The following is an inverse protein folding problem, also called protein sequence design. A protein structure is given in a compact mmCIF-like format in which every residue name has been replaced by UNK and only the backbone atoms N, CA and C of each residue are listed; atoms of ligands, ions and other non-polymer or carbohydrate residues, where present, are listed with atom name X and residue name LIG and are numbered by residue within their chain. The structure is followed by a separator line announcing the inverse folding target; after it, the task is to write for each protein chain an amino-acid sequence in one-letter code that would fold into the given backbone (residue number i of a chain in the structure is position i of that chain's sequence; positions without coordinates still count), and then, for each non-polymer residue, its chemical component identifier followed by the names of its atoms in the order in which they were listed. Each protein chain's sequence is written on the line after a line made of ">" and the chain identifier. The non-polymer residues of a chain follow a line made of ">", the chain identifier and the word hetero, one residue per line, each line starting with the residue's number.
data_IF_161381877592
#
_entry.id   IF_161381877592
#
_cell.length_a   1.000
_cell.length_b   1.000
_cell.length_c   1.000
_cell.angle_alpha   90.00
_cell.angle_beta   90.00
_cell.angle_gamma   90.00
#
_symmetry.space_group_name_H-M   'P 1'
#
loop_
_entity.id
_entity.type
_entity.pdbx_description
1 polymer ?
#
# COMPACT_ATOMS: atom_id res chain seq x y z
N UNK A 1 -1.72 -17.18 -10.29
CA UNK A 1 -1.11 -17.34 -9.10
C UNK A 1 -0.13 -19.03 -9.25
N UNK A 2 1.03 -19.01 -9.46
CA UNK A 2 1.87 -20.58 -9.29
C UNK A 2 1.58 -20.84 -7.93
N UNK A 3 1.48 -22.27 -7.60
CA UNK A 3 1.79 -23.51 -6.61
C UNK A 3 2.94 -22.61 -5.44
N UNK A 4 4.16 -22.37 -5.97
CA UNK A 4 5.05 -21.54 -5.12
C UNK A 4 4.77 -20.35 -4.65
N UNK A 5 3.95 -19.55 -5.71
CA UNK A 5 3.61 -18.14 -4.98
C UNK A 5 2.88 -18.34 -3.84
N UNK A 6 2.07 -19.10 -4.23
CA UNK A 6 0.74 -19.41 -2.69
C UNK A 6 1.33 -20.04 -1.66
N UNK A 7 2.52 -20.59 -1.35
CA UNK A 7 3.33 -21.67 -0.55
C UNK A 7 3.41 -20.05 0.36
N UNK A 8 4.51 -18.97 -0.96
CA UNK A 8 5.08 -18.13 -0.19
C UNK A 8 4.35 -16.65 0.68
N UNK A 9 3.09 -16.64 0.02
CA UNK A 9 2.10 -16.40 0.77
C UNK A 9 1.74 -16.93 1.87
N UNK A 10 1.51 -18.00 1.99
CA UNK A 10 1.13 -18.65 3.12
C UNK A 10 2.04 -18.77 4.44
N UNK A 11 3.17 -18.90 3.95
CA UNK A 11 4.32 -18.76 4.89
C UNK A 11 4.37 -17.36 5.84
N UNK A 12 4.05 -16.08 4.90
CA UNK A 12 4.04 -15.13 5.94
C UNK A 12 2.49 -14.92 6.46
N UNK A 13 0.94 -15.60 6.15
CA UNK A 13 0.22 -15.68 7.37
C UNK A 13 0.85 -16.62 8.41
N UNK A 14 1.70 -17.44 8.21
CA UNK A 14 2.24 -17.82 9.49
C UNK A 14 2.90 -17.62 10.31
N UNK A 15 4.07 -16.26 9.67
CA UNK A 15 4.80 -15.47 10.40
C UNK A 15 3.84 -14.55 10.85
N UNK A 16 3.05 -14.18 10.50
CA UNK A 16 1.69 -12.94 11.15
C UNK A 16 1.32 -13.75 12.54
N UNK A 17 0.72 -15.37 12.33
CA UNK A 17 0.11 -15.47 13.17
C UNK A 17 0.92 -15.88 14.51
N UNK A 18 2.01 -16.75 14.20
CA UNK A 18 3.00 -17.13 15.00
C UNK A 18 3.70 -15.74 16.17
N UNK A 19 3.71 -14.95 15.41
CA UNK A 19 4.60 -13.06 16.00
C UNK A 19 3.08 -12.68 17.04
N UNK A 20 1.92 -12.67 16.32
CA UNK A 20 0.56 -12.64 17.27
C UNK A 20 0.51 -13.67 18.53
N UNK A 21 0.72 -14.91 18.48
CA UNK A 21 0.20 -15.87 19.14
C UNK A 21 1.42 -15.83 20.26
N UNK A 22 2.79 -15.17 20.12
CA UNK A 22 4.03 -15.02 21.04
C UNK A 22 3.71 -13.64 21.05
N UNK A 23 3.04 -12.87 21.38
CA UNK A 23 2.92 -11.77 21.94
C UNK A 23 4.38 -10.99 21.75
N UNK A 24 4.32 -10.89 20.18
CA UNK A 24 5.66 -10.61 19.13
C UNK A 24 5.34 -8.62 18.97
N UNK A 25 5.45 -7.96 19.85
CA UNK A 25 4.93 -6.54 19.34
C UNK A 25 6.62 -6.24 18.44
N UNK A 26 7.84 -6.63 18.24
CA UNK A 26 8.89 -5.76 17.85
C UNK A 26 8.77 -6.62 16.70
N UNK A 27 7.97 -8.11 16.30
CA UNK A 27 8.03 -8.27 14.66
C UNK A 27 7.87 -7.43 13.25
N UNK A 28 8.72 -7.97 12.45
CA UNK A 28 8.77 -6.96 11.07
C UNK A 28 7.04 -7.32 10.05
N UNK A 29 6.30 -6.55 10.83
CA UNK A 29 4.91 -6.94 10.12
C UNK A 29 4.70 -6.39 9.28
N UNK A 30 5.21 -5.37 9.05
CA UNK A 30 5.14 -4.42 7.74
C UNK A 30 5.90 -5.63 6.29
N UNK A 31 7.13 -6.03 6.81
CA UNK A 31 7.66 -6.91 5.94
C UNK A 31 7.03 -8.45 5.74
N UNK A 32 6.07 -9.00 6.85
CA UNK A 32 5.49 -9.87 6.45
C UNK A 32 4.45 -9.64 5.47
N UNK A 33 3.04 -8.84 6.15
CA UNK A 33 2.41 -8.02 5.30
C UNK A 33 2.84 -7.83 4.02
N UNK A 34 3.67 -6.52 3.46
CA UNK A 34 4.08 -6.27 1.94
C UNK A 34 4.51 -7.45 1.21
N UNK A 35 5.28 -8.55 1.97
CA UNK A 35 5.68 -9.46 1.21
C UNK A 35 4.14 -10.84 0.95
N UNK A 36 3.58 -10.88 1.98
CA UNK A 36 2.27 -12.09 1.87
C UNK A 36 1.70 -11.01 0.83
N UNK A 37 0.89 -9.64 0.36
CA UNK A 37 0.15 -9.63 -0.98
C UNK A 37 1.90 -9.57 -2.24
N UNK A 38 2.47 -8.95 -1.90
CA UNK A 38 3.87 -9.60 -3.11
C UNK A 38 3.91 -10.83 -3.66
N UNK A 39 3.50 -11.90 -2.87
CA UNK A 39 3.13 -13.21 -3.14
C UNK A 39 2.28 -13.55 -3.66
N UNK A 40 1.00 -12.83 -2.71
CA UNK A 40 -0.71 -13.42 -3.43
C UNK A 40 -1.01 -12.81 -4.78
N UNK A 41 -0.58 -11.45 -4.98
CA UNK A 41 -0.81 -10.79 -6.24
C UNK A 41 -0.45 -11.66 -7.54
N UNK A 42 -1.04 -11.51 -8.62
CA UNK A 42 -1.06 -12.42 -9.87
C UNK A 42 -0.31 -11.21 -10.73
N UNK A 43 0.00 -10.14 -10.19
CA UNK A 43 0.14 -9.37 -11.07
C UNK A 43 2.19 -9.67 -10.88
N UNK A 44 2.72 -9.51 -11.63
CA UNK A 44 4.35 -9.88 -12.12
C UNK A 44 5.58 -8.28 -11.34
N UNK A 45 4.26 -7.25 -11.39
CA UNK A 45 5.34 -5.88 -11.07
C UNK A 45 5.27 -5.87 -9.98
N UNK A 46 4.66 -6.26 -9.01
CA UNK A 46 5.16 -6.74 -7.35
C UNK A 46 6.36 -7.09 -7.49
N UNK A 47 7.05 -7.90 -7.82
CA UNK A 47 7.98 -8.77 -7.94
C UNK A 47 9.41 -8.50 -9.28
N UNK A 48 10.51 -9.27 -8.56
CA UNK A 48 11.81 -9.05 -9.76
C UNK A 48 11.41 -10.48 -10.17
N UNK A 49 12.63 -10.35 -10.95
CA UNK A 49 12.96 -11.58 -11.35
C UNK A 49 13.49 -12.98 -10.41
N UNK A 50 13.45 -13.89 -10.22
CA UNK A 50 13.40 -14.67 -8.82
C UNK A 50 12.20 -14.76 -7.54
N UNK A 51 11.05 -14.04 -8.22
CA UNK A 51 10.16 -13.74 -7.61
C UNK A 51 10.26 -12.76 -6.05
N UNK A 52 11.04 -12.04 -5.93
CA UNK A 52 11.38 -10.92 -5.12
C UNK A 52 10.55 -10.37 -5.08
N UNK A 53 10.11 -9.85 -3.97
CA UNK A 53 8.84 -8.66 -3.55
C UNK A 53 9.85 -7.43 -3.96
N UNK A 54 9.05 -6.20 -4.27
CA UNK A 54 9.68 -5.17 -4.47
C UNK A 54 8.95 -3.89 -4.06
N UNK A 55 9.50 -3.00 -3.38
CA UNK A 55 9.03 -1.87 -2.88
C UNK A 55 9.22 -0.68 -3.89
N UNK A 56 7.99 -0.05 -3.64
CA UNK A 56 7.87 1.41 -4.46
C UNK A 56 8.40 2.94 -3.65
N UNK A 57 9.17 2.97 -3.50
CA UNK A 57 9.71 3.87 -2.65
C UNK A 57 9.82 5.32 -4.36
N UNK A 58 9.11 6.64 -3.69
CA UNK A 58 8.86 7.28 -5.34
C UNK A 58 8.91 6.58 -6.51
N UNK A 59 7.89 6.22 -6.82
CA UNK A 59 7.93 5.56 -8.08
C UNK A 59 8.05 6.47 -9.14
N UNK A 60 8.59 6.34 -10.33
CA UNK A 60 8.44 6.85 -11.36
C UNK A 60 7.06 6.86 -12.44
N UNK A 61 6.47 7.80 -12.53
CA UNK A 61 5.34 7.85 -13.88
C UNK A 61 5.36 7.36 -15.41
N UNK A 62 6.64 7.58 -15.32
CA UNK A 62 7.30 6.57 -16.71
C UNK A 62 7.89 5.10 -16.83
N UNK A 63 8.41 4.73 -15.71
CA UNK A 63 9.02 3.59 -15.32
C UNK A 63 8.03 2.18 -15.51
N UNK A 64 7.12 2.40 -14.49
CA UNK A 64 6.60 1.92 -13.36
C UNK A 64 4.66 1.97 -13.95
N UNK A 65 4.29 2.53 -14.80
CA UNK A 65 2.94 2.90 -15.45
C UNK A 65 2.16 1.67 -15.49
N UNK A 66 2.05 0.46 -15.69
CA UNK A 66 1.62 -1.04 -15.22
C UNK A 66 1.75 -1.18 -13.53
N UNK A 67 2.19 -0.93 -12.84
CA UNK A 67 1.76 -0.89 -11.75
C UNK A 67 0.82 0.05 -10.93
N UNK A 68 1.18 1.27 -11.25
CA UNK A 68 0.59 2.41 -10.70
C UNK A 68 -0.73 2.39 -11.32
N UNK A 69 -1.08 1.56 -12.66
CA UNK A 69 -2.48 0.95 -12.79
C UNK A 69 -2.97 -0.02 -11.98
N UNK A 70 -2.24 -0.54 -11.67
CA UNK A 70 -2.87 -2.10 -10.70
C UNK A 70 -3.12 -1.37 -9.40
N UNK A 71 -2.84 -0.17 -8.93
CA UNK A 71 -3.25 0.02 -7.13
C UNK A 71 -4.63 0.21 -6.91
N UNK A 72 -4.98 0.13 -5.71
CA UNK A 72 -6.72 -0.22 -5.47
C UNK A 72 -7.16 1.42 -5.62
N UNK A 73 -6.22 2.40 -5.44
CA UNK A 73 -6.94 3.89 -5.41
C UNK A 73 -5.85 4.58 -6.27
N UNK A 74 -6.57 5.71 -6.90
CA UNK A 74 -5.47 6.62 -7.45
C UNK A 74 -6.27 8.25 -7.24
N UNK A 75 -5.19 8.95 -6.95
CA UNK A 75 -5.76 10.18 -6.23
C UNK A 75 -5.65 11.12 -7.46
N UNK A 76 -6.17 12.45 -7.32
CA UNK A 76 -6.55 13.41 -8.36
C UNK A 76 -4.93 13.73 -8.37
N UNK A 77 -4.23 14.27 -7.53
CA UNK A 77 -2.77 15.00 -7.85
C UNK A 77 -1.72 14.08 -8.44
N UNK A 78 -2.27 12.61 -7.97
CA UNK A 78 -1.19 11.74 -9.09
C UNK A 78 -1.54 11.34 -10.18
N UNK A 79 -2.84 11.46 -10.96
CA UNK A 79 -3.67 11.80 -11.57
C UNK A 79 -2.71 12.15 -12.66
N UNK A 80 -2.68 13.71 -12.17
CA UNK A 80 -2.44 14.92 -12.73
C UNK A 80 -0.86 14.56 -13.25
N UNK A 81 -0.04 14.16 -12.38
CA UNK A 81 1.30 14.21 -12.44
C UNK A 81 1.48 13.00 -13.90
N UNK A 82 0.88 11.68 -13.61
CA UNK A 82 0.67 10.79 -14.84
C UNK A 82 0.40 11.66 -15.92
N UNK A 83 -0.70 12.14 -15.78
CA UNK A 83 -0.93 13.07 -16.56
C UNK A 83 0.41 13.66 -17.72
N UNK A 84 0.92 14.38 -17.14
CA UNK A 84 1.93 15.65 -17.06
C UNK A 84 2.93 14.56 -17.86
N UNK A 85 3.31 13.51 -16.91
CA UNK A 85 4.21 12.57 -17.32
C UNK A 85 4.09 11.66 -18.92
N UNK A 86 2.91 11.68 -19.28
CA UNK A 86 2.79 11.32 -20.68
C UNK A 86 2.78 11.67 -21.52
N UNK A 87 2.15 13.71 -21.15
CA UNK A 87 2.24 14.84 -22.31
C UNK A 87 3.77 14.99 -22.46
N UNK A 88 4.68 15.34 -21.60
CA UNK A 88 6.09 15.91 -21.48
C UNK A 88 6.62 14.94 -20.89
N UNK A 89 7.79 13.71 -21.25
CA UNK A 89 7.57 12.30 -20.71
C UNK A 89 9.49 13.22 -20.40
N UNK A 90 10.02 14.26 -21.17
CA UNK A 90 11.41 14.83 -21.06
C UNK A 90 11.33 15.71 -19.82
N UNK A 91 10.74 16.64 -20.01
CA UNK A 91 10.19 17.47 -18.54
C UNK A 91 10.54 16.56 -17.27
N UNK A 92 9.00 15.86 -17.05
CA UNK A 92 9.41 14.84 -16.13
C UNK A 92 10.10 14.42 -15.44
N UNK A 93 11.09 13.76 -16.64
CA UNK A 93 12.32 12.93 -16.24
C UNK A 93 13.52 13.49 -15.65
N UNK A 94 13.22 15.46 -16.43
CA UNK A 94 14.16 16.30 -15.46
C UNK A 94 14.22 16.87 -14.06
N UNK A 95 12.79 16.72 -13.81
CA UNK A 95 12.10 16.76 -12.12
C UNK A 95 11.90 15.83 -11.38
N UNK A 96 11.98 14.91 -12.02
CA UNK A 96 12.11 13.74 -11.16
C UNK A 96 13.33 13.31 -10.91
N UNK A 97 14.41 13.28 -11.62
CA UNK A 97 15.86 13.28 -11.41
C UNK A 97 16.14 14.63 -10.46
N UNK A 98 15.54 15.83 -10.65
CA UNK A 98 16.07 16.57 -10.02
C UNK A 98 15.64 16.31 -8.21
N UNK A 99 14.06 15.42 -8.09
CA UNK A 99 14.15 14.91 -7.16
C UNK A 99 12.72 16.06 -6.17
N UNK A 100 12.16 16.68 -7.68
CA UNK A 100 11.09 18.10 -7.60
C UNK A 100 9.67 17.10 -6.57
N UNK A 101 9.21 17.79 -5.78
CA UNK A 101 8.23 17.09 -4.87
C UNK A 101 6.63 17.50 -5.63
N UNK A 102 6.53 18.18 -6.88
CA UNK A 102 5.57 18.37 -7.72
C UNK A 102 5.53 17.29 -8.53
N UNK A 103 6.59 16.68 -8.50
CA UNK A 103 5.64 15.48 -9.59
C UNK A 103 6.58 14.18 -8.78
N UNK A 104 6.62 14.27 -7.64
CA UNK A 104 6.94 13.13 -6.41
C UNK A 104 5.13 12.45 -6.45
N UNK A 105 5.75 11.14 -6.85
CA UNK A 105 4.20 10.44 -6.54
C UNK A 105 4.55 9.41 -5.02
N UNK A 106 3.68 9.09 -4.17
CA UNK A 106 3.92 8.14 -2.99
C UNK A 106 3.04 6.75 -3.41
N UNK A 107 3.41 5.51 -2.67
CA UNK A 107 2.54 4.76 -2.57
C UNK A 107 2.74 4.37 -0.88
N UNK A 108 1.16 4.34 -0.47
CA UNK A 108 0.41 4.49 0.63
C UNK A 108 -0.56 3.25 0.86
N UNK A 109 -0.59 2.90 1.98
CA UNK A 109 -0.84 2.22 2.40
C UNK A 109 -2.92 2.41 3.32
N UNK A 110 -3.94 2.18 2.60
CA UNK A 110 -5.25 3.30 2.84
C UNK A 110 -5.34 3.58 4.69
N UNK A 111 -5.30 1.57 4.78
CA UNK A 111 -5.16 1.53 6.47
C UNK A 111 -3.52 1.24 6.52
N UNK A 112 -3.24 1.88 7.30
CA UNK A 112 -1.51 1.95 8.24
C UNK A 112 -1.53 0.85 8.20
N UNK A 113 -0.69 0.21 8.28
CA UNK A 113 -0.07 -1.48 8.74
C UNK A 113 -0.34 -1.55 9.83
N UNK A 114 0.19 -0.58 10.92
CA UNK A 114 0.25 -0.66 12.35
C UNK A 114 -1.26 -0.67 13.11
N UNK A 115 -2.11 -0.07 12.41
CA UNK A 115 -3.21 -0.44 12.83
C UNK A 115 -4.28 -1.82 12.10
N UNK A 116 -3.68 -2.15 11.21
CA UNK A 116 -4.65 -3.10 10.69
C UNK A 116 -3.55 -4.76 11.64
N UNK A 117 -2.01 -4.71 12.32
CA UNK A 117 -1.26 -5.39 13.32
C UNK A 117 -2.08 -5.28 14.34
N UNK A 118 -2.40 -3.73 15.23
CA UNK A 118 -3.27 -3.46 16.15
C UNK A 118 -4.56 -4.45 16.70
N UNK A 119 -5.42 -4.40 15.49
CA UNK A 119 -6.62 -5.38 15.53
C UNK A 119 -6.38 -6.87 15.18
N UNK A 120 -4.98 -7.29 15.07
CA UNK A 120 -4.19 -8.68 15.42
C UNK A 120 -4.50 -8.82 16.74
N UNK A 121 -3.59 -8.31 17.43
CA UNK A 121 -3.35 -8.26 18.54
C UNK A 121 -4.69 -7.92 19.61
N UNK A 122 -5.62 -7.28 19.22
CA UNK A 122 -6.81 -7.20 20.31
C UNK A 122 -7.65 -8.23 19.82
N UNK A 123 -7.08 -9.58 19.16
CA UNK A 123 -8.16 -9.85 19.05
C UNK A 123 -9.45 -10.15 17.79
N UNK A 124 -9.46 -8.90 17.48
CA UNK A 124 -10.78 -8.65 16.63
C UNK A 124 -10.64 -9.88 15.15
N UNK A 125 -9.70 -10.62 14.83
CA UNK A 125 -9.33 -11.20 13.71
C UNK A 125 -9.34 -12.90 14.49
N UNK A 126 -9.67 -14.05 13.16
CA UNK A 126 -9.69 -15.17 13.51
C UNK A 126 -8.18 -15.54 13.41
N UNK A 127 -7.21 -15.96 14.00
CA UNK A 127 -5.88 -16.28 14.22
C UNK A 127 -5.58 -17.61 13.07
N UNK A 128 -6.46 -18.00 11.92
CA UNK A 128 -6.42 -19.35 11.28
C UNK A 128 -5.66 -18.20 9.88
N UNK A 129 -5.25 -19.51 8.98
CA UNK A 129 -4.61 -18.61 7.70
C UNK A 129 -5.96 -17.95 6.82
N UNK A 130 -6.87 -18.21 6.66
CA UNK A 130 -8.10 -18.35 6.10
C UNK A 130 -8.27 -17.33 6.75
N UNK A 131 -9.11 -16.36 8.18
CA UNK A 131 -8.65 -16.01 8.55
C UNK A 131 -8.38 -14.77 8.64
N UNK A 132 -6.93 -14.43 8.94
CA UNK A 132 -5.60 -13.74 8.41
C UNK A 132 -5.59 -13.12 7.15
N UNK A 133 -5.66 -14.12 6.00
CA UNK A 133 -5.92 -13.88 4.48
C UNK A 133 -7.39 -13.19 4.38
N UNK A 134 -8.08 -13.78 5.02
CA UNK A 134 -9.55 -12.71 4.56
C UNK A 134 -9.56 -11.52 4.90
N UNK A 135 -8.73 -11.10 6.47
CA UNK A 135 -8.23 -9.74 7.40
C UNK A 135 -7.74 -9.32 6.23
N UNK A 136 -6.64 -9.20 5.68
CA UNK A 136 -5.95 -8.74 5.08
C UNK A 136 -5.75 -8.60 3.57
N UNK A 137 -6.51 -9.71 2.95
CA UNK A 137 -7.56 -9.13 1.75
C UNK A 137 -9.02 -7.99 2.02
N UNK A 138 -9.05 -7.87 2.96
CA UNK A 138 -10.45 -6.44 2.79
C UNK A 138 -9.37 -5.05 3.44
N UNK A 139 -8.70 -4.97 3.87
CA UNK A 139 -7.73 -4.23 4.37
C UNK A 139 -6.18 -3.71 3.63
N UNK A 140 -5.89 -4.42 2.91
CA UNK A 140 -4.65 -4.25 2.49
C UNK A 140 -4.83 -3.33 1.51
N UNK A 141 -4.94 -2.14 1.37
CA UNK A 141 -5.34 -1.15 -0.03
C UNK A 141 -4.27 -0.13 -0.23
N UNK A 142 -3.21 -0.74 -1.86
CA UNK A 142 -2.77 0.22 -2.37
C UNK A 142 -2.96 1.71 -2.63
N UNK A 143 -2.41 3.11 -2.06
CA UNK A 143 -2.89 3.82 -2.91
C UNK A 143 -2.33 4.84 -3.51
N UNK A 144 -2.36 5.31 -4.96
CA UNK A 144 -0.90 6.45 -5.15
C UNK A 144 -1.25 8.00 -4.83
N UNK A 145 -0.61 8.74 -4.16
CA UNK A 145 -0.78 10.01 -3.80
C UNK A 145 0.24 10.77 -4.57
N UNK A 146 -0.02 11.88 -4.55
CA UNK A 146 1.24 13.14 -5.04
C UNK A 146 1.43 13.61 -3.71
N UNK A 147 2.99 13.73 -3.52
CA UNK A 147 3.56 14.51 -2.39
C UNK A 147 3.02 15.03 -1.26
N UNK A 148 2.45 16.14 -2.33
CA UNK A 148 1.60 17.31 -1.51
C UNK A 148 0.08 16.39 -0.80
N UNK A 149 -0.79 15.24 -1.35
CA UNK A 149 -1.99 14.83 -0.57
C UNK A 149 -1.19 13.82 0.69
N UNK A 150 0.51 13.38 0.43
CA UNK A 150 0.70 12.75 1.29
C UNK A 150 1.08 13.66 2.37
N UNK A 151 1.47 14.78 2.18
CA UNK A 151 1.72 15.97 3.30
C UNK A 151 0.77 16.42 4.28
N UNK A 152 -0.74 16.37 3.32
CA UNK A 152 -1.95 16.52 4.17
C UNK A 152 -2.60 15.47 5.09
N UNK A 153 -2.16 14.19 5.03
CA UNK A 153 -2.07 12.84 5.84
C UNK A 153 -1.20 13.34 6.98
N UNK A 154 -0.07 13.73 7.09
CA UNK A 154 0.98 14.19 7.85
C UNK A 154 0.02 15.63 8.85
N UNK A 155 -0.51 16.42 8.12
CA UNK A 155 -0.26 17.55 8.66
C UNK A 155 -1.71 17.15 9.75
N UNK A 156 -2.71 16.54 9.41
CA UNK A 156 -3.61 16.26 9.64
C UNK A 156 -3.69 14.65 11.44
N UNK A 157 -2.28 14.40 10.96
CA UNK A 157 -1.58 13.76 12.58
C UNK A 157 -2.45 12.28 11.48
N UNK A 158 -2.78 11.65 10.51
CA UNK A 158 -3.44 10.71 9.77
C UNK A 158 -2.51 9.69 9.33
N UNK A 159 -0.84 10.21 9.14
CA UNK A 159 0.01 9.47 8.15
C UNK A 159 0.37 8.01 9.08
N UNK A 160 -0.22 8.01 10.04
CA UNK A 160 0.29 6.03 11.10
C UNK A 160 -1.46 5.87 11.69
N UNK A 161 -2.17 6.58 11.29
CA UNK A 161 -3.80 6.53 12.53
C UNK A 161 -4.73 6.71 11.23
N UNK A 162 -6.14 6.01 11.94
CA UNK A 162 -7.31 6.40 10.52
C UNK A 162 -7.95 7.45 11.54
N UNK A 163 -9.13 7.80 10.96
CA UNK A 163 -9.67 9.31 11.63
C UNK A 163 -10.86 8.81 12.99
N UNK A 164 -10.55 9.55 13.64
CA UNK A 164 -11.68 9.16 14.93
C UNK A 164 -12.94 8.71 14.51
N UNK A 165 -13.41 7.81 14.89
CA UNK A 165 -15.10 7.38 14.63
C UNK A 165 -15.07 6.47 13.38
N UNK A 166 -13.77 6.27 13.27
CA UNK A 166 -13.76 5.41 12.12
C UNK A 166 -14.40 4.15 12.09
N UNK A 167 -15.48 4.01 10.98
CA UNK A 167 -16.59 2.81 11.15
C UNK A 167 -16.03 0.86 10.45
N UNK A 168 -14.82 1.48 10.34
CA UNK A 168 -13.92 0.26 9.78
C UNK A 168 -15.40 -0.75 8.23
N UNK A 169 -15.75 0.13 7.66
CA UNK A 169 -16.76 0.44 6.56
C UNK A 169 -15.68 0.39 5.29
N UNK A 170 -15.45 1.64 5.03
CA UNK A 170 -14.45 2.46 3.80
C UNK A 170 -12.61 2.16 4.24
N UNK A 171 -12.09 1.58 3.60
CA UNK A 171 -10.47 1.60 3.46
C UNK A 171 -9.90 2.75 3.59
N UNK A 172 -10.72 3.80 2.87
CA UNK A 172 -9.86 4.77 2.02
C UNK A 172 -10.25 6.44 2.67
N UNK A 173 -11.42 5.36 4.13
CA UNK A 173 -11.73 6.90 5.06
C UNK A 173 -10.95 7.99 5.67
N UNK A 174 -9.49 7.26 5.36
CA UNK A 174 -8.28 8.24 6.14
C UNK A 174 -7.92 9.48 4.62
N UNK A 175 -8.10 9.18 3.09
CA UNK A 175 -8.24 9.54 1.93
C UNK A 175 -9.31 10.65 2.14
N UNK A 176 -10.38 10.57 2.11
CA UNK A 176 -11.72 11.53 2.63
C UNK A 176 -11.30 12.49 3.54
N UNK A 177 -10.85 11.95 5.15
CA UNK A 177 -11.01 12.64 5.92
C UNK A 177 -9.82 13.43 5.11
N UNK A 178 -9.01 13.74 5.22
CA UNK A 178 -7.96 14.44 4.65
C UNK A 178 -8.05 15.07 3.19
N UNK A 179 -9.26 15.12 2.56
CA UNK A 179 -9.51 15.71 1.62
C UNK A 179 -8.78 15.34 0.49
N UNK A 180 -8.28 13.99 0.52
CA UNK A 180 -7.72 13.65 -0.90
C UNK A 180 -8.53 12.71 -1.65
N UNK A 181 -9.17 13.04 -2.95
CA UNK A 181 -10.16 12.91 -3.97
C UNK A 181 -9.70 11.87 -4.72
N UNK A 182 -10.14 10.57 -4.95
CA UNK A 182 -10.21 9.57 -5.99
C UNK A 182 -10.62 10.27 -7.83
N UNK A 183 -9.52 9.92 -8.25
CA UNK A 183 -9.51 10.41 -9.51
C UNK A 183 -10.68 8.96 -10.20
N UNK A 184 -11.45 8.87 -11.03
CA UNK A 184 -12.31 7.93 -11.51
C UNK A 184 -11.38 6.84 -11.57
N UNK A 185 -11.71 5.82 -11.62
CA UNK A 185 -11.24 4.07 -11.54
C UNK A 185 -11.64 4.04 -12.81
#
# INVERSE_FOLDING_TARGET
>A
MSARLRVLADSYLDHIRIAIEAGDQGAPFRDFVDNWNAFRCDHEHHRSRGDRPRWFNNPSALARVQMLDALDFRSVGASAILGDAARDPAAYQRRYAARDRDVKLVVDHAVPIGVMVAALFAGDVELTREGIDAYLNRWYRLGLLSHHEDASLNVQGLRSAMPVGWDRENPYARYKAAGIATAHV
#
